data_IF_046986264569
#
_entry.id   IF_046986264569
#
_cell.length_a   1.000
_cell.length_b   1.000
_cell.length_c   1.000
_cell.angle_alpha   90.00
_cell.angle_beta   90.00
_cell.angle_gamma   90.00
#
_symmetry.space_group_name_H-M   'P 1'
#
loop_
_entity.id
_entity.type
_entity.pdbx_description
1 polymer ?
#
# COMPACT_ATOMS: atom_id res chain seq x y z
N UNK A 1 -42.16 19.47 -18.02
CA UNK A 1 -41.60 18.30 -18.38
C UNK A 1 -39.86 19.04 -18.13
N UNK A 2 -39.65 17.78 -16.86
CA UNK A 2 -38.33 18.74 -16.83
C UNK A 2 -37.33 16.90 -17.20
N UNK A 3 -36.71 17.74 -18.07
CA UNK A 3 -35.38 16.75 -18.35
C UNK A 3 -34.41 16.35 -16.81
N UNK A 4 -34.09 14.86 -16.97
CA UNK A 4 -33.85 14.40 -16.11
C UNK A 4 -32.26 14.29 -16.80
N UNK A 5 -31.45 15.40 -16.02
CA UNK A 5 -30.05 15.57 -16.42
C UNK A 5 -29.71 14.22 -16.14
N UNK A 6 -28.95 13.36 -17.29
CA UNK A 6 -28.29 12.45 -16.93
C UNK A 6 -26.69 12.71 -16.76
N UNK A 7 -26.11 12.57 -14.94
CA UNK A 7 -24.69 12.88 -14.51
C UNK A 7 -24.59 11.74 -15.34
N UNK A 8 -22.95 12.22 -16.31
CA UNK A 8 -22.47 11.27 -16.66
C UNK A 8 -21.77 10.81 -15.76
N UNK A 9 -21.95 8.99 -15.47
CA UNK A 9 -20.68 8.42 -14.57
C UNK A 9 -19.87 8.72 -14.47
N UNK A 10 -18.57 9.27 -14.08
CA UNK A 10 -17.05 9.11 -14.40
C UNK A 10 -16.73 8.07 -14.33
N UNK A 11 -16.51 7.47 -15.55
CA UNK A 11 -15.61 6.10 -15.86
C UNK A 11 -14.63 5.94 -15.55
N UNK A 12 -13.77 6.89 -14.81
CA UNK A 12 -12.29 7.03 -13.97
C UNK A 12 -12.33 5.84 -12.76
N UNK A 13 -11.14 5.49 -12.16
CA UNK A 13 -10.87 5.00 -11.10
C UNK A 13 -11.01 5.99 -10.00
N UNK A 14 -11.77 5.59 -9.11
CA UNK A 14 -11.47 5.95 -7.70
C UNK A 14 -10.47 6.00 -6.63
N UNK A 15 -10.08 4.70 -6.76
CA UNK A 15 -8.29 4.56 -6.52
C UNK A 15 -7.42 4.61 -7.39
N UNK A 16 -6.16 5.21 -6.88
CA UNK A 16 -4.85 4.79 -7.44
C UNK A 16 -4.14 3.99 -7.09
N UNK A 17 -3.45 2.29 -7.22
CA UNK A 17 -2.51 1.87 -6.02
C UNK A 17 -1.31 2.44 -7.07
N UNK A 18 0.21 2.91 -6.25
CA UNK A 18 1.18 2.96 -7.00
C UNK A 18 2.23 2.26 -6.13
N UNK A 19 2.35 1.05 -6.83
CA UNK A 19 3.61 0.39 -6.59
C UNK A 19 4.51 1.14 -6.69
N UNK A 20 5.62 1.28 -5.43
CA UNK A 20 7.06 1.64 -6.10
C UNK A 20 8.02 0.55 -6.15
N UNK A 21 7.94 -0.34 -7.54
CA UNK A 21 8.62 -1.53 -7.79
C UNK A 21 9.68 -1.13 -7.99
N UNK A 22 10.59 -2.31 -7.30
CA UNK A 22 12.40 -2.29 -7.25
C UNK A 22 12.27 -3.71 -7.39
N UNK A 23 12.88 -4.05 -8.32
CA UNK A 23 13.44 -5.77 -9.19
C UNK A 23 14.01 -6.68 -7.91
N UNK A 24 14.21 -5.86 -7.10
CA UNK A 24 15.05 -6.92 -5.74
C UNK A 24 14.12 -6.71 -4.49
N UNK A 25 13.28 -6.50 -4.29
CA UNK A 25 12.19 -6.56 -3.42
C UNK A 25 10.83 -6.79 -4.22
N UNK A 26 10.54 -7.50 -4.10
CA UNK A 26 9.50 -8.05 -5.24
C UNK A 26 7.60 -8.49 -4.50
N UNK A 27 8.22 -9.90 -3.53
CA UNK A 27 7.82 -11.03 -3.71
C UNK A 27 6.28 -10.36 -2.43
N UNK A 28 6.78 -9.68 -1.63
CA UNK A 28 5.84 -9.11 -0.26
C UNK A 28 4.46 -8.45 -1.73
N UNK A 29 4.67 -7.67 -2.63
CA UNK A 29 3.91 -6.94 -3.58
C UNK A 29 3.23 -8.06 -4.61
N UNK A 30 3.95 -8.74 -4.97
CA UNK A 30 3.14 -10.17 -5.92
C UNK A 30 2.19 -10.72 -4.68
N UNK A 31 2.70 -11.08 -3.65
CA UNK A 31 1.72 -11.62 -2.66
C UNK A 31 0.26 -10.59 -2.31
N UNK A 32 0.40 -9.38 -1.96
CA UNK A 32 -0.14 -8.27 -2.49
C UNK A 32 -1.13 -8.09 -3.21
N UNK A 33 -1.02 -8.25 -4.39
CA UNK A 33 -1.58 -8.07 -5.68
C UNK A 33 -2.25 -9.41 -5.91
N UNK A 34 -1.68 -10.44 -5.43
CA UNK A 34 -2.26 -11.76 -5.31
C UNK A 34 -4.05 -11.89 -4.37
N UNK A 35 -3.71 -11.10 -3.27
CA UNK A 35 -4.98 -11.09 -2.75
C UNK A 35 -5.83 -9.67 -3.04
N UNK A 36 -5.11 -9.24 -3.77
CA UNK A 36 -6.08 -7.76 -4.31
C UNK A 36 -6.70 -7.95 -5.80
N UNK A 37 -6.46 -9.35 -6.28
CA UNK A 37 -6.29 -9.60 -7.64
C UNK A 37 -8.24 -10.50 -7.20
N UNK A 38 -8.41 -11.16 -6.05
CA UNK A 38 -9.25 -12.15 -5.69
C UNK A 38 -10.36 -11.10 -4.64
N UNK A 39 -10.30 -9.95 -4.16
CA UNK A 39 -10.66 -9.23 -3.60
C UNK A 39 -11.88 -8.46 -4.37
N UNK A 40 -13.01 -8.87 -4.06
CA UNK A 40 -14.48 -8.65 -4.12
C UNK A 40 -14.47 -7.18 -3.91
N UNK A 41 -14.99 -6.11 -4.41
CA UNK A 41 -15.03 -4.38 -4.08
C UNK A 41 -15.18 -4.01 -4.37
N UNK A 42 -16.81 -2.85 -4.09
CA UNK A 42 -17.42 -1.83 -5.30
C UNK A 42 -16.20 -0.79 -5.25
N UNK A 43 -15.04 -0.59 -4.83
CA UNK A 43 -13.67 0.51 -5.15
C UNK A 43 -13.90 0.02 -6.70
N UNK A 44 -13.40 1.20 -7.46
CA UNK A 44 -13.18 0.97 -8.76
C UNK A 44 -11.52 1.65 -8.51
N UNK A 45 -10.57 0.68 -8.94
CA UNK A 45 -9.08 1.00 -8.88
C UNK A 45 -8.59 0.62 -9.99
N UNK A 46 -7.13 1.09 -9.55
CA UNK A 46 -6.13 0.79 -10.84
C UNK A 46 -4.88 0.65 -10.35
N UNK A 47 -4.01 -0.63 -10.82
CA UNK A 47 -2.75 -0.69 -10.03
C UNK A 47 -1.61 -0.18 -11.42
N UNK A 48 -0.65 0.40 -10.80
CA UNK A 48 0.59 0.82 -11.18
C UNK A 48 1.93 0.60 -10.91
N UNK A 49 2.68 0.44 -11.61
CA UNK A 49 3.74 0.38 -11.35
C UNK A 49 5.11 1.67 -12.00
N UNK A 50 5.94 1.96 -10.66
CA UNK A 50 6.88 2.87 -10.74
C UNK A 50 7.90 2.65 -10.26
N UNK A 51 9.14 2.34 -11.45
CA UNK A 51 10.45 1.69 -11.42
C UNK A 51 11.16 1.70 -10.77
N UNK A 52 11.64 3.64 -10.98
CA UNK A 52 12.22 4.88 -10.43
C UNK A 52 10.88 5.72 -9.33
N UNK A 53 12.05 6.79 -9.36
CA UNK A 53 11.36 8.04 -8.85
C UNK A 53 10.58 8.90 -9.60
N UNK A 54 11.29 9.08 -11.04
CA UNK A 54 10.79 9.63 -11.94
C UNK A 54 8.97 8.84 -12.46
N UNK A 55 9.11 7.79 -12.56
CA UNK A 55 7.63 7.14 -12.93
C UNK A 55 6.97 7.10 -12.03
N UNK A 56 6.99 6.76 -10.47
CA UNK A 56 6.51 6.68 -9.33
C UNK A 56 5.58 8.34 -9.65
N UNK A 57 6.65 9.24 -9.41
CA UNK A 57 6.11 10.49 -9.57
C UNK A 57 5.22 11.01 -10.54
N UNK A 58 5.47 10.37 -12.00
CA UNK A 58 4.21 10.31 -13.18
C UNK A 58 3.12 10.29 -13.16
N UNK A 59 3.27 8.66 -12.26
CA UNK A 59 1.93 7.93 -12.21
C UNK A 59 1.04 8.61 -10.73
N UNK A 60 1.78 9.26 -9.93
CA UNK A 60 1.32 10.16 -9.03
C UNK A 60 0.20 11.28 -9.77
N UNK A 61 1.19 12.29 -10.49
CA UNK A 61 0.49 13.49 -11.23
C UNK A 61 -0.21 12.98 -12.21
N UNK A 62 -0.05 11.44 -13.20
CA UNK A 62 -1.15 11.11 -14.12
C UNK A 62 -2.45 10.86 -13.18
N UNK A 63 -2.58 10.38 -12.03
CA UNK A 63 -3.57 10.28 -11.06
C UNK A 63 -4.71 11.60 -10.65
N UNK A 64 -3.96 12.39 -11.06
CA UNK A 64 -4.49 14.10 -10.50
C UNK A 64 -5.21 13.90 -9.59
N UNK A 65 -6.75 14.54 -9.36
CA UNK A 65 -7.24 14.46 -7.78
C UNK A 65 -7.58 13.27 -7.57
N UNK A 66 -7.72 11.72 -8.51
CA UNK A 66 -8.03 10.73 -7.81
C UNK A 66 -7.74 10.18 -6.55
N UNK A 67 -7.80 9.82 -5.10
CA UNK A 67 -6.72 8.82 -4.44
C UNK A 67 -6.32 8.20 -4.62
N UNK A 68 -5.11 8.48 -4.08
CA UNK A 68 -3.53 7.58 -4.56
C UNK A 68 -2.82 6.80 -3.23
N UNK A 69 -2.92 5.85 -3.06
CA UNK A 69 -2.48 4.86 -2.57
C UNK A 69 -0.65 4.69 -2.76
N UNK A 70 0.39 5.09 -2.77
CA UNK A 70 1.60 5.02 -2.73
C UNK A 70 2.53 3.81 -2.01
N UNK A 71 2.48 2.24 -2.72
CA UNK A 71 2.62 1.09 -1.92
C UNK A 71 4.56 0.80 -1.65
N UNK A 72 5.25 0.98 -0.51
CA UNK A 72 6.37 0.71 -0.72
C UNK A 72 6.93 -0.57 0.33
N UNK A 73 7.32 -1.25 -0.02
CA UNK A 73 7.83 -2.52 0.50
C UNK A 73 9.73 -2.91 0.56
N UNK A 74 10.09 -2.77 1.29
CA UNK A 74 11.67 -2.73 1.76
C UNK A 74 12.19 -3.19 3.19
N UNK A 75 13.21 -3.63 3.26
CA UNK A 75 14.02 -4.32 4.36
C UNK A 75 14.78 -3.13 5.03
N UNK A 76 15.32 -3.28 6.05
CA UNK A 76 15.96 -2.52 7.37
C UNK A 76 17.33 -1.48 6.18
N UNK A 77 17.97 -2.46 5.60
CA UNK A 77 18.90 -1.80 5.07
C UNK A 77 18.86 -0.58 4.08
N UNK A 78 17.98 -0.84 3.54
CA UNK A 78 17.14 0.01 2.44
C UNK A 78 16.54 1.10 2.93
N UNK A 79 16.79 1.28 4.31
CA UNK A 79 15.48 2.45 4.78
C UNK A 79 15.75 3.73 4.31
N UNK A 80 16.78 3.66 4.90
CA UNK A 80 17.42 5.43 4.80
C UNK A 80 17.59 5.67 3.60
N UNK A 81 17.98 4.79 2.41
CA UNK A 81 17.85 5.38 1.13
C UNK A 81 16.13 5.56 0.13
N UNK A 82 15.46 4.79 0.68
CA UNK A 82 13.92 5.03 0.27
C UNK A 82 13.46 6.26 0.96
N UNK A 83 14.11 6.65 2.20
CA UNK A 83 13.25 7.78 2.46
C UNK A 83 13.73 8.66 1.77
N UNK A 84 14.77 9.02 1.26
CA UNK A 84 15.27 9.83 0.33
C UNK A 84 14.61 9.95 -0.94
N UNK A 85 14.23 8.77 -1.33
CA UNK A 85 13.71 8.56 -2.87
C UNK A 85 11.81 8.76 -2.46
N UNK A 86 11.89 8.79 -0.92
CA UNK A 86 10.33 9.31 -0.70
C UNK A 86 10.34 10.92 -1.08
N UNK A 87 11.24 11.29 -0.57
CA UNK A 87 11.30 12.95 -0.61
C UNK A 87 11.31 13.41 -1.85
N UNK A 88 12.61 13.13 -2.93
CA UNK A 88 12.30 13.37 -3.74
C UNK A 88 10.71 12.64 -4.62
N UNK A 89 10.57 11.91 -4.43
CA UNK A 89 8.66 11.68 -4.85
C UNK A 89 7.69 12.78 -4.29
N UNK A 90 8.10 13.28 -3.08
CA UNK A 90 6.81 14.60 -2.64
C UNK A 90 7.30 15.28 -3.70
N UNK A 91 8.64 15.88 -3.43
CA UNK A 91 8.84 16.95 -4.20
C UNK A 91 8.84 17.26 -5.97
N UNK A 92 8.83 16.15 -6.48
CA UNK A 92 8.35 15.99 -7.85
C UNK A 92 6.18 15.68 -7.76
N UNK A 93 6.37 15.47 -7.41
CA UNK A 93 4.32 14.88 -7.11
C UNK A 93 4.25 14.53 -5.47
N UNK A 94 3.44 15.23 -4.83
CA UNK A 94 2.30 14.44 -3.90
C UNK A 94 1.15 15.77 -3.94
N UNK A 95 0.44 15.77 -2.71
CA UNK A 95 -0.92 16.52 -2.34
C UNK A 95 -1.81 15.43 -1.50
N UNK A 96 -2.66 16.44 -1.17
CA UNK A 96 -3.67 15.87 0.04
C UNK A 96 -4.66 14.62 -0.13
N UNK A 97 -4.55 14.25 -1.38
CA UNK A 97 -4.91 13.17 -1.70
C UNK A 97 -4.15 11.75 -1.79
N UNK A 98 -3.25 12.24 -1.89
CA UNK A 98 -1.98 11.20 -2.01
C UNK A 98 -1.46 10.39 -0.65
N UNK A 99 -1.34 9.31 -0.02
CA UNK A 99 -0.93 8.66 0.59
C UNK A 99 0.41 7.25 0.56
N UNK A 100 1.09 7.59 0.96
CA UNK A 100 2.37 7.04 1.45
C UNK A 100 2.55 5.84 2.35
N UNK A 101 2.31 4.30 2.19
CA UNK A 101 2.07 3.64 2.82
C UNK A 101 3.42 2.57 2.19
N UNK A 102 4.17 2.17 3.84
CA UNK A 102 5.65 2.00 4.18
C UNK A 102 4.90 0.52 4.62
N UNK A 103 5.69 -0.91 3.99
CA UNK A 103 5.32 -1.72 4.54
C UNK A 103 6.33 -3.19 3.77
N UNK A 104 6.74 -4.03 4.69
CA UNK A 104 8.26 -4.53 4.57
C UNK A 104 8.58 -5.04 6.39
N UNK A 105 10.18 -5.39 5.75
CA UNK A 105 10.39 -6.19 7.78
C UNK A 105 10.59 -5.02 8.50
N UNK A 106 11.36 -3.61 7.69
CA UNK A 106 11.96 -2.21 8.53
C UNK A 106 10.13 -1.57 9.22
N UNK A 107 9.29 -1.43 8.55
CA UNK A 107 7.99 -0.77 8.83
C UNK A 107 7.26 -1.80 9.98
N UNK A 108 6.86 -3.30 9.89
CA UNK A 108 6.98 -4.16 10.90
C UNK A 108 7.65 -3.89 12.19
N UNK A 109 9.21 -3.23 12.18
CA UNK A 109 9.63 -3.77 13.34
C UNK A 109 9.94 -2.11 13.80
N UNK A 110 10.23 -1.45 12.83
CA UNK A 110 10.21 0.01 13.51
C UNK A 110 9.28 0.74 12.65
N UNK A 111 8.26 1.10 13.21
CA UNK A 111 6.85 1.58 12.85
C UNK A 111 7.28 2.74 13.18
N UNK A 112 7.28 3.82 14.27
CA UNK A 112 7.49 4.67 14.61
C UNK A 112 8.77 5.38 13.86
N UNK A 113 9.83 5.03 13.39
CA UNK A 113 10.88 5.43 12.66
C UNK A 113 10.72 5.69 11.20
N UNK A 114 10.14 4.92 10.64
CA UNK A 114 8.90 4.70 9.24
C UNK A 114 8.47 6.04 9.42
N UNK A 115 7.19 6.44 10.01
CA UNK A 115 6.31 7.64 10.18
C UNK A 115 7.61 8.81 10.39
N UNK A 116 8.86 9.14 11.42
CA UNK A 116 9.31 10.13 11.66
C UNK A 116 10.42 10.21 9.76
N UNK A 117 10.53 8.98 9.83
CA UNK A 117 11.76 9.14 7.89
C UNK A 117 10.15 9.83 6.86
N UNK A 118 8.93 10.23 7.23
CA UNK A 118 7.86 10.97 6.43
C UNK A 118 7.24 10.39 5.59
N UNK A 119 6.54 8.35 5.75
CA UNK A 119 5.53 8.01 5.55
C UNK A 119 4.30 8.41 6.16
N UNK A 120 3.47 8.14 5.81
CA UNK A 120 1.83 8.82 6.11
C UNK A 120 1.28 7.46 6.68
N UNK A 121 1.21 6.07 6.56
CA UNK A 121 0.98 5.02 7.28
C UNK A 121 2.13 3.90 7.41
N UNK A 122 2.24 3.48 8.24
CA UNK A 122 3.24 2.01 8.57
C UNK A 122 2.40 0.88 8.36
N UNK A 123 2.55 -0.22 7.76
CA UNK A 123 1.68 -1.65 7.52
C UNK A 123 2.96 -2.08 8.40
N UNK A 124 1.82 -2.65 9.29
CA UNK A 124 2.73 -3.56 10.36
C UNK A 124 2.10 -5.28 10.36
N UNK A 125 3.00 -6.53 10.37
CA UNK A 125 3.17 -7.60 9.72
C UNK A 125 2.87 -7.96 8.62
N UNK A 126 1.55 -9.19 8.54
CA UNK A 126 0.87 -9.53 7.21
C UNK A 126 0.26 -8.21 6.28
N UNK A 127 0.30 -7.85 4.82
CA UNK A 127 -0.29 -6.92 4.59
C UNK A 127 -1.22 -6.93 4.00
N UNK A 128 -1.89 -7.97 4.11
CA UNK A 128 -2.45 -8.61 2.98
C UNK A 128 -4.46 -8.11 3.13
N UNK A 129 -4.69 -8.48 4.60
CA UNK A 129 -5.89 -8.00 5.23
C UNK A 129 -6.14 -6.30 5.08
N UNK A 130 -4.99 -5.83 5.88
CA UNK A 130 -4.87 -4.49 5.82
C UNK A 130 -5.32 -4.02 4.80
N UNK A 131 -4.12 -3.97 3.28
CA UNK A 131 -4.33 -3.48 2.17
C UNK A 131 -5.50 -3.77 1.81
N UNK A 132 -6.45 -4.90 1.51
CA UNK A 132 -7.85 -4.83 0.91
C UNK A 132 -8.80 -3.80 1.95
N UNK A 133 -8.60 -4.13 3.50
CA UNK A 133 -9.49 -2.52 4.25
C UNK A 133 -8.97 -1.44 3.97
N UNK A 134 -7.74 -1.33 3.72
CA UNK A 134 -7.19 0.38 2.60
C UNK A 134 -8.18 0.70 1.63
N UNK A 135 -8.20 -0.39 0.81
CA UNK A 135 -9.08 -0.42 -0.48
C UNK A 135 -10.38 0.00 -0.30
N UNK A 136 -10.91 -0.95 0.83
CA UNK A 136 -12.56 -0.70 1.53
C UNK A 136 -12.92 0.79 2.04
N UNK A 137 -12.06 1.38 2.75
CA UNK A 137 -12.39 2.25 3.63
C UNK A 137 -12.39 3.50 3.02
N UNK A 138 -11.87 3.70 1.75
CA UNK A 138 -12.31 5.51 0.74
C UNK A 138 -11.75 6.43 1.58
N UNK A 139 -10.47 6.26 1.91
CA UNK A 139 -9.77 7.27 2.75
C UNK A 139 -9.29 7.19 4.27
N UNK A 140 -10.27 6.53 5.07
CA UNK A 140 -10.09 6.49 6.59
C UNK A 140 -9.68 5.64 6.97
N UNK A 141 -8.58 5.64 7.74
CA UNK A 141 -7.75 4.42 8.17
C UNK A 141 -8.12 3.66 9.41
N UNK A 142 -8.97 4.38 10.01
CA UNK A 142 -9.75 4.40 11.74
C UNK A 142 -9.99 3.10 11.30
N UNK A 143 -9.76 2.15 12.72
CA UNK A 143 -10.71 0.65 12.75
C UNK A 143 -9.81 -0.41 11.70
N UNK A 144 -9.11 0.04 10.75
CA UNK A 144 -8.19 -1.17 10.20
C UNK A 144 -6.63 -1.55 10.89
N UNK A 145 -6.91 -2.99 11.30
CA UNK A 145 -6.01 -3.65 12.11
C UNK A 145 -4.41 -3.54 11.20
N UNK A 146 -3.30 -3.38 11.59
CA UNK A 146 -1.92 -3.57 11.39
C UNK A 146 -1.69 -2.17 10.70
N UNK A 147 -2.02 -1.22 11.20
CA UNK A 147 -1.07 0.11 10.92
C UNK A 147 -0.57 0.49 11.89
N UNK A 148 0.22 1.34 11.96
CA UNK A 148 0.68 2.39 12.69
C UNK A 148 0.31 3.33 11.82
N UNK A 149 -0.18 5.19 12.71
CA UNK A 149 0.40 6.01 12.13
C UNK A 149 0.16 7.47 12.82
N UNK A 150 0.14 8.54 12.33
CA UNK A 150 -0.37 9.87 13.25
C UNK A 150 -1.80 9.89 13.47
N UNK A 151 -2.32 10.34 14.06
CA UNK A 151 -3.91 11.22 14.05
C UNK A 151 -3.21 12.22 13.70
N UNK A 152 -4.51 13.21 13.63
CA UNK A 152 -5.04 14.79 13.60
C UNK A 152 -4.12 15.85 14.86
N UNK A 153 -3.71 14.89 15.59
CA UNK A 153 -3.20 15.60 16.73
C UNK A 153 -1.75 15.07 17.34
N UNK A 154 -1.35 14.78 16.13
CA UNK A 154 0.39 14.32 16.00
C UNK A 154 0.17 13.19 16.38
N UNK A 155 -0.58 12.72 17.50
CA UNK A 155 -0.20 11.48 18.36
C UNK A 155 0.24 10.55 17.39
N UNK A 156 1.01 8.91 17.95
CA UNK A 156 1.06 8.53 17.30
C UNK A 156 -0.04 6.96 17.89
N UNK A 157 -0.95 6.05 16.22
CA UNK A 157 -1.49 5.53 16.27
C UNK A 157 -1.23 4.16 16.05
N UNK A 158 -1.71 2.77 17.32
CA UNK A 158 -1.03 1.59 16.73
C UNK A 158 -2.53 0.65 16.68
N UNK A 159 -2.65 0.28 15.72
CA UNK A 159 -4.27 -0.50 15.58
C UNK A 159 -3.84 -2.33 15.74
N UNK A 160 -3.01 -2.64 16.56
CA UNK A 160 -2.67 -3.75 17.03
C UNK A 160 -1.76 -4.81 15.69
N UNK A 161 -2.12 -6.17 16.11
CA UNK A 161 -1.85 -7.13 14.54
C UNK A 161 -2.83 -6.76 13.06
N UNK A 162 -2.29 -6.84 12.39
CA UNK A 162 -2.88 -7.15 11.02
C UNK A 162 -3.59 -8.48 11.68
N UNK A 163 -4.98 -8.90 10.75
CA UNK A 163 -5.69 -10.10 11.04
C UNK A 163 -5.23 -10.70 9.59
N UNK A 164 -4.29 -11.86 10.31
CA UNK A 164 -4.07 -12.73 9.86
C UNK A 164 -5.15 -13.80 9.19
N UNK A 165 -4.42 -14.34 7.73
CA UNK A 165 -5.69 -15.12 7.01
C UNK A 165 -5.11 -16.17 6.80
N UNK A 166 -5.76 -17.20 6.60
CA UNK A 166 -4.99 -19.41 5.99
C UNK A 166 -4.55 -18.25 4.80
N UNK A 167 -3.04 -19.17 4.54
CA UNK A 167 -2.29 -18.57 2.87
C UNK A 167 -2.82 -18.97 1.70
N UNK A 168 -4.09 -20.27 1.80
CA UNK A 168 -4.69 -21.03 0.85
C UNK A 168 -6.04 -19.79 0.97
N UNK A 169 -5.86 -18.75 1.40
CA UNK A 169 -6.99 -17.85 1.04
C UNK A 169 -6.67 -17.21 0.13
N UNK A 170 -5.70 -16.84 -0.15
CA UNK A 170 -4.93 -16.28 -1.21
C UNK A 170 -4.23 -16.97 -2.60
N UNK A 171 -3.92 -16.27 -3.73
CA UNK A 171 -3.18 -16.66 -4.69
C UNK A 171 -1.92 -17.10 -4.41
N UNK A 172 -0.83 -18.14 -4.51
CA UNK A 172 0.30 -18.37 -4.21
C UNK A 172 1.24 -17.05 -5.48
N UNK A 173 0.68 -16.61 -6.47
CA UNK A 173 1.34 -15.56 -7.09
C UNK A 173 0.13 -14.57 -7.53
N UNK A 174 0.00 -13.08 -8.18
CA UNK A 174 -0.59 -12.41 -8.92
C UNK A 174 -0.16 -12.63 -10.37
N UNK A 175 -1.60 -14.07 -10.85
CA UNK A 175 -1.85 -14.02 -12.58
C UNK A 175 -2.49 -12.89 -13.05
N UNK A 176 -3.39 -11.92 -12.33
CA UNK A 176 -3.82 -11.15 -13.11
C UNK A 176 -2.79 -9.44 -13.17
N UNK A 177 -1.52 -9.43 -12.69
CA UNK A 177 -0.40 -8.50 -13.31
C UNK A 177 0.75 -9.68 -14.05
N UNK A 178 0.50 -10.91 -14.29
CA UNK A 178 2.03 -11.39 -14.56
C UNK A 178 3.10 -11.20 -13.75
N UNK A 179 2.91 -11.64 -12.27
CA UNK A 179 3.78 -11.64 -11.36
C UNK A 179 4.02 -12.57 -10.91
N UNK A 180 5.23 -13.71 -11.01
CA UNK A 180 5.28 -14.49 -10.63
C UNK A 180 6.51 -14.68 -9.31
N UNK A 181 6.48 -15.37 -8.43
CA UNK A 181 7.35 -15.40 -7.06
C UNK A 181 7.44 -16.55 -6.77
N UNK A 182 8.22 -16.76 -5.54
CA UNK A 182 8.67 -17.92 -5.39
C UNK A 182 7.60 -18.31 -4.21
N UNK A 183 7.06 -19.82 -4.36
CA UNK A 183 5.53 -20.37 -3.14
C UNK A 183 5.91 -20.43 -2.07
N UNK A 184 5.14 -19.50 -1.28
CA UNK A 184 5.30 -19.35 0.51
C UNK A 184 4.47 -20.52 0.45
N UNK A 185 4.48 -21.47 1.51
CA UNK A 185 4.03 -22.57 2.05
C UNK A 185 3.58 -22.44 3.29
N UNK A 186 4.39 -21.55 4.45
CA UNK A 186 4.39 -21.73 5.58
C UNK A 186 4.60 -20.24 6.10
N UNK A 187 4.29 -19.31 7.00
CA UNK A 187 4.16 -18.34 7.93
C UNK A 187 4.68 -18.38 9.29
N UNK A 188 5.51 -17.15 8.99
CA UNK A 188 5.84 -17.19 10.71
C UNK A 188 6.91 -17.92 11.06
N UNK A 189 7.07 -17.66 12.45
CA UNK A 189 8.75 -18.80 13.26
C UNK A 189 8.10 -18.76 14.64
N UNK A 190 7.85 -20.35 14.90
CA UNK A 190 7.20 -20.35 16.06
C UNK A 190 8.64 -20.18 16.89
N UNK A 191 9.81 -20.00 16.63
CA UNK A 191 10.73 -19.87 17.82
C UNK A 191 11.27 -18.33 17.80
N UNK A 192 11.49 -17.55 19.13
CA UNK A 192 11.69 -16.14 19.74
C UNK A 192 13.39 -15.83 19.70
N UNK A 193 13.99 -16.29 18.28
CA UNK A 193 15.45 -16.21 18.57
C UNK A 193 16.26 -15.16 19.60
N UNK A 194 16.99 -15.12 19.99
CA UNK A 194 17.41 -13.63 20.86
C UNK A 194 18.56 -12.74 20.46
#
# INVERSE_FOLDING_TARGET
MAGAGKIAAMDGPELVLVLRYRKAVTYGFHVLLGALGQHETPTRYEVRFGENVEETARHIRAAGDVRTLVLWSFYSPDAAALAEELKQIRELADGPNVTHLAGGVHATAEPVQTLDAGWDLAAVGEGESTLLSLVDAKGDPTGITGLAYRDATGNVKRTGKARQRDLNDFPGFALKWDKFNALEITRGCVYACP
#
